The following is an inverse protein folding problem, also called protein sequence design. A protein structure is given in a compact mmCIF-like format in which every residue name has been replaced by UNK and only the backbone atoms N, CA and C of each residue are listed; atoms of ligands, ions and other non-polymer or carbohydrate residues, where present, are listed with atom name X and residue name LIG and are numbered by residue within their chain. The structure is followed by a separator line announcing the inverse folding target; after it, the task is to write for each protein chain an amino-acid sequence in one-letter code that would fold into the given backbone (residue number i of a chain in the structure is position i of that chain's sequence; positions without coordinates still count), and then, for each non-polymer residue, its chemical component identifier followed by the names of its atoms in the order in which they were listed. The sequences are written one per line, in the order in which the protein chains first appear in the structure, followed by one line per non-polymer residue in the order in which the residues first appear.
data_IF_543851401636
#
_entry.id   IF_543851401636
#
_cell.length_a   1.000
_cell.length_b   1.000
_cell.length_c   1.000
_cell.angle_alpha   90.00
_cell.angle_beta   90.00
_cell.angle_gamma   90.00
#
_symmetry.space_group_name_H-M   'P 1'
#
loop_
_entity.id
_entity.type
_entity.pdbx_description
1 polymer ?
#
# COMPACT_ATOMS: atom_id res chain seq x y z
N UNK A 1 -36.97 14.07 -2.88
CA UNK A 1 -38.09 14.10 -1.92
C UNK A 1 -37.87 13.65 -1.07
N UNK A 2 -37.10 13.09 -0.35
CA UNK A 2 -36.77 13.03 0.78
C UNK A 2 -35.83 13.66 1.70
N UNK A 3 -35.22 14.78 1.38
CA UNK A 3 -34.55 16.01 1.61
C UNK A 3 -36.13 17.03 1.93
N UNK A 4 -36.62 17.18 1.03
CA UNK A 4 -37.97 17.75 1.41
C UNK A 4 -38.87 17.52 2.28
N UNK A 5 -39.06 15.99 2.21
CA UNK A 5 -39.78 15.47 3.37
C UNK A 5 -39.37 15.94 4.54
N UNK A 6 -38.01 15.26 4.87
CA UNK A 6 -37.03 15.82 5.99
C UNK A 6 -36.96 16.97 6.59
N UNK A 7 -37.04 18.30 5.61
CA UNK A 7 -37.31 19.56 5.88
C UNK A 7 -38.12 19.57 6.36
N UNK A 8 -39.71 19.28 6.03
CA UNK A 8 -40.93 20.09 6.66
C UNK A 8 -40.61 19.07 7.49
N UNK A 9 -40.55 17.84 8.18
CA UNK A 9 -40.55 17.18 9.38
C UNK A 9 -39.50 17.95 10.56
N UNK A 10 -38.59 18.62 10.17
CA UNK A 10 -37.40 19.30 11.05
C UNK A 10 -37.86 20.87 11.51
N UNK A 11 -38.81 21.21 9.87
CA UNK A 11 -39.58 22.68 10.24
C UNK A 11 -40.69 22.56 10.98
N UNK A 12 -41.29 20.99 11.49
CA UNK A 12 -42.42 21.34 12.36
C UNK A 12 -41.89 21.07 13.66
N UNK A 13 -40.88 20.76 14.32
CA UNK A 13 -40.19 19.79 15.42
C UNK A 13 -39.51 21.22 16.19
N UNK A 14 -38.59 21.42 15.12
CA UNK A 14 -37.62 22.65 15.18
C UNK A 14 -37.57 24.42 15.12
N UNK A 15 -39.10 24.42 14.10
CA UNK A 15 -38.75 26.05 13.89
C UNK A 15 -37.89 26.17 12.27
N UNK A 16 -38.86 27.22 11.51
CA UNK A 16 -38.11 27.19 10.19
C UNK A 16 -36.79 27.47 10.12
N UNK A 17 -35.83 28.29 10.85
CA UNK A 17 -34.66 28.53 10.99
C UNK A 17 -33.72 27.24 11.31
N UNK A 18 -33.93 26.82 12.64
CA UNK A 18 -32.95 25.17 12.59
C UNK A 18 -33.14 23.99 11.89
N UNK A 19 -34.45 24.00 11.41
CA UNK A 19 -34.88 23.08 10.34
C UNK A 19 -34.08 23.20 9.08
N UNK A 20 -33.59 24.00 8.78
CA UNK A 20 -32.82 24.32 7.75
C UNK A 20 -31.19 24.30 7.89
N UNK A 21 -31.09 24.11 9.05
CA UNK A 21 -29.52 23.88 9.33
C UNK A 21 -29.58 22.91 10.10
N UNK A 22 -29.90 21.73 10.04
CA UNK A 22 -30.19 20.34 10.64
C UNK A 22 -30.16 19.34 9.08
N UNK A 23 -31.10 20.13 8.12
CA UNK A 23 -31.39 19.94 6.80
C UNK A 23 -30.06 19.86 6.09
N UNK A 24 -29.35 20.75 6.18
CA UNK A 24 -27.99 21.40 5.84
C UNK A 24 -26.85 20.46 5.99
N UNK A 25 -26.77 20.31 7.54
CA UNK A 25 -25.91 19.53 8.17
C UNK A 25 -26.15 17.87 7.96
N UNK A 26 -27.28 17.50 7.79
CA UNK A 26 -27.41 15.88 6.78
C UNK A 26 -26.75 16.38 5.36
N UNK A 27 -27.20 16.96 4.73
CA UNK A 27 -26.75 16.83 3.18
C UNK A 27 -24.81 16.94 3.38
N UNK A 28 -24.28 18.17 4.25
CA UNK A 28 -23.17 17.63 4.49
C UNK A 28 -22.53 16.77 4.60
N UNK A 29 -23.48 16.26 5.44
CA UNK A 29 -22.47 15.02 6.44
C UNK A 29 -22.60 13.54 4.95
N UNK A 30 -23.85 13.74 4.30
CA UNK A 30 -24.11 12.48 3.81
C UNK A 30 -23.32 12.63 2.24
N UNK A 31 -23.02 14.26 1.82
CA UNK A 31 -22.08 14.19 0.95
C UNK A 31 -20.51 13.72 1.03
N UNK A 32 -20.23 14.55 2.22
CA UNK A 32 -18.90 14.17 2.37
C UNK A 32 -18.34 12.60 2.95
N UNK A 33 -19.89 12.09 3.31
CA UNK A 33 -19.24 10.12 3.26
C UNK A 33 -19.70 9.87 2.22
N UNK A 34 -20.57 10.20 1.24
CA UNK A 34 -20.69 9.86 -0.29
C UNK A 34 -19.43 10.15 -0.72
N UNK A 35 -18.42 11.00 -0.98
CA UNK A 35 -17.33 11.49 -1.65
C UNK A 35 -16.12 10.55 -0.87
N UNK A 36 -15.93 10.35 0.53
CA UNK A 36 -15.51 9.69 1.37
C UNK A 36 -15.32 8.20 1.03
N UNK A 37 -16.83 7.31 0.93
CA UNK A 37 -16.69 6.23 0.31
C UNK A 37 -16.69 5.85 -1.27
N UNK A 38 -16.55 6.94 -2.36
CA UNK A 38 -16.78 6.39 -3.78
C UNK A 38 -15.17 6.46 -4.09
N UNK A 39 -14.93 5.76 -3.23
CA UNK A 39 -13.03 5.66 -3.32
C UNK A 39 -12.25 5.50 -4.70
N UNK A 40 -12.90 5.12 -5.87
CA UNK A 40 -12.71 4.16 -7.24
C UNK A 40 -11.49 5.23 -7.76
N UNK A 41 -11.96 6.77 -8.54
CA UNK A 41 -11.94 7.59 -9.44
C UNK A 41 -11.34 9.00 -8.76
N UNK A 42 -10.25 9.04 -9.53
CA UNK A 42 -9.36 10.35 -9.19
C UNK A 42 -9.47 11.19 -8.41
N UNK A 43 -8.93 11.72 -7.81
CA UNK A 43 -8.67 12.90 -6.52
C UNK A 43 -9.45 14.21 -7.31
N UNK A 44 -9.14 14.98 -8.56
CA UNK A 44 -9.72 15.75 -8.91
C UNK A 44 -11.33 15.62 -8.76
N UNK A 45 -11.90 14.44 -9.16
CA UNK A 45 -13.02 14.30 -9.12
C UNK A 45 -13.66 14.42 -7.64
N UNK A 46 -12.94 14.39 -6.95
CA UNK A 46 -13.39 14.17 -5.26
C UNK A 46 -13.32 16.08 -5.00
N UNK A 47 -12.03 16.65 -5.16
CA UNK A 47 -12.16 18.26 -4.82
C UNK A 47 -13.27 18.87 -5.77
N UNK A 48 -13.61 18.46 -6.95
CA UNK A 48 -14.81 19.44 -7.47
C UNK A 48 -16.07 19.19 -7.03
N UNK A 49 -16.68 18.08 -6.32
CA UNK A 49 -17.80 17.14 -5.56
C UNK A 49 -17.43 17.88 -4.04
N UNK A 50 -16.43 18.25 -3.35
CA UNK A 50 -16.11 19.10 -2.46
C UNK A 50 -16.59 20.28 -1.92
N UNK A 51 -15.65 20.88 -3.49
CA UNK A 51 -16.01 22.14 -3.23
C UNK A 51 -17.49 22.73 -4.12
N UNK A 52 -18.23 21.91 -4.81
CA UNK A 52 -19.73 22.09 -4.65
C UNK A 52 -20.42 22.04 -3.68
N UNK A 53 -20.20 21.04 -2.92
CA UNK A 53 -20.60 20.87 -1.44
C UNK A 53 -20.47 21.90 -0.89
N UNK A 54 -19.43 22.36 -0.56
CA UNK A 54 -19.10 23.39 0.21
C UNK A 54 -19.44 24.70 0.13
N UNK A 55 -19.83 24.95 -1.36
CA UNK A 55 -20.17 25.98 -2.03
C UNK A 55 -21.71 25.99 -2.28
N UNK A 56 -22.47 24.76 -2.11
CA UNK A 56 -24.12 24.71 -1.97
C UNK A 56 -24.31 24.97 -0.66
N UNK A 57 -23.87 24.75 0.58
CA UNK A 57 -23.95 24.59 1.89
C UNK A 57 -23.88 26.12 2.41
N UNK A 58 -22.88 26.86 1.88
CA UNK A 58 -22.33 28.40 2.12
C UNK A 58 -24.18 28.83 1.60
N UNK A 59 -24.46 28.48 0.73
CA UNK A 59 -25.41 29.20 -0.27
C UNK A 59 -26.41 29.01 0.60
N UNK A 60 -26.89 28.06 0.89
CA UNK A 60 -28.54 27.59 2.04
C UNK A 60 -28.10 28.32 2.97
N UNK A 61 -26.91 28.44 3.78
CA UNK A 61 -26.41 29.45 4.81
C UNK A 61 -26.76 30.71 4.97
N UNK A 62 -26.55 31.08 3.82
CA UNK A 62 -27.20 32.33 3.18
C UNK A 62 -28.32 33.10 3.32
N UNK A 63 -29.03 31.76 2.71
CA UNK A 63 -30.31 31.79 2.13
C UNK A 63 -31.36 31.37 3.80
N UNK A 64 -30.91 31.17 4.02
CA UNK A 64 -31.08 30.88 5.77
C UNK A 64 -31.09 31.68 6.66
N UNK A 65 -29.83 32.75 6.69
CA UNK A 65 -29.32 33.41 7.64
C UNK A 65 -30.21 34.98 7.05
N UNK A 66 -30.28 35.34 5.35
CA UNK A 66 -31.42 36.02 5.11
C UNK A 66 -33.34 36.01 5.63
N UNK A 67 -33.27 34.76 5.65
CA UNK A 67 -34.85 34.73 5.73
C UNK A 67 -34.69 34.60 7.46
N UNK A 68 -34.24 34.75 8.16
CA UNK A 68 -34.08 35.37 9.77
C UNK A 68 -33.45 36.62 10.00
N UNK A 69 -33.02 37.06 9.19
CA UNK A 69 -32.71 38.61 8.97
C UNK A 69 -33.76 39.70 8.34
N UNK A 70 -34.64 38.95 7.57
CA UNK A 70 -35.55 39.67 7.11
C UNK A 70 -35.98 41.24 7.94
N UNK A 71 -36.68 40.63 8.92
CA UNK A 71 -36.92 41.57 10.25
C UNK A 71 -35.68 43.13 10.41
N UNK A 72 -34.40 43.02 9.56
CA UNK A 72 -33.10 44.24 9.91
C UNK A 72 -32.73 44.49 8.31
N UNK A 73 -33.52 45.18 7.36
CA UNK A 73 -33.75 45.55 6.25
C UNK A 73 -31.73 45.66 5.73
N UNK A 74 -31.91 43.58 5.84
CA UNK A 74 -30.68 43.26 4.19
C UNK A 74 -31.15 43.48 3.21
N UNK A 75 -31.08 44.14 1.88
CA UNK A 75 -30.99 44.94 0.67
C UNK A 75 -30.65 43.10 -0.03
N UNK A 76 -31.93 43.12 -0.54
CA UNK A 76 -31.42 41.64 -2.10
C UNK A 76 -29.99 41.86 -3.10
N UNK A 77 -29.49 43.18 -2.89
CA UNK A 77 -28.15 43.04 -3.28
C UNK A 77 -26.58 42.45 -2.69
N UNK A 78 -27.05 42.51 -1.06
CA UNK A 78 -26.15 42.23 -0.16
C UNK A 78 -26.18 40.49 -0.40
N UNK A 79 -27.18 39.98 -0.74
CA UNK A 79 -27.13 38.08 -0.61
C UNK A 79 -26.77 37.97 -1.80
N UNK A 80 -26.91 38.86 -3.07
CA UNK A 80 -26.37 38.14 -4.30
C UNK A 80 -25.20 38.32 -4.10
N UNK A 81 -24.72 39.10 -3.47
CA UNK A 81 -23.39 39.86 -3.33
C UNK A 81 -22.23 38.36 -2.69
N UNK A 82 -23.38 38.10 -1.45
CA UNK A 82 -22.34 36.90 -0.31
C UNK A 82 -22.43 35.49 -1.63
N UNK A 83 -23.43 35.53 -2.04
CA UNK A 83 -23.45 34.51 -3.12
C UNK A 83 -22.08 34.33 -3.83
N UNK A 84 -22.08 35.11 -5.04
CA UNK A 84 -21.15 35.53 -6.19
C UNK A 84 -20.05 34.98 -5.09
N UNK A 85 -19.90 35.95 -4.34
CA UNK A 85 -18.40 35.64 -3.68
C UNK A 85 -18.15 33.81 -3.04
N UNK A 86 -19.09 33.74 -2.23
CA UNK A 86 -18.97 32.59 -2.18
C UNK A 86 -18.24 31.23 -3.00
N UNK A 87 -19.33 31.60 -4.55
CA UNK A 87 -19.45 30.97 -5.83
C UNK A 87 -17.42 30.89 -5.83
N UNK A 88 -17.43 32.01 -6.40
CA UNK A 88 -15.71 32.66 -6.87
C UNK A 88 -14.94 31.74 -5.80
N UNK A 89 -15.25 32.00 -4.68
CA UNK A 89 -14.25 31.28 -3.60
C UNK A 89 -13.90 30.05 -3.97
N UNK A 90 -15.37 29.40 -3.39
CA UNK A 90 -15.23 27.60 -4.39
C UNK A 90 -14.79 27.35 -5.73
N UNK A 91 -14.60 28.08 -6.52
CA UNK A 91 -14.07 27.99 -7.79
C UNK A 91 -13.02 27.86 -7.99
N UNK A 92 -12.59 28.79 -7.35
CA UNK A 92 -10.82 29.11 -7.31
C UNK A 92 -10.42 28.23 -6.18
N UNK A 93 -10.66 27.98 -5.21
CA UNK A 93 -10.05 26.86 -4.27
C UNK A 93 -10.07 25.44 -4.63
N UNK A 94 -11.12 24.80 -5.91
CA UNK A 94 -11.36 23.94 -6.92
C UNK A 94 -9.88 23.64 -7.82
N UNK A 95 -9.92 24.88 -8.38
CA UNK A 95 -9.19 25.36 -9.15
C UNK A 95 -7.51 25.62 -8.49
N UNK A 96 -7.22 25.85 -7.09
CA UNK A 96 -5.71 25.84 -6.52
C UNK A 96 -5.58 24.40 -6.32
N UNK A 97 -6.73 23.30 -5.60
CA UNK A 97 -6.37 22.34 -5.28
C UNK A 97 -5.95 21.26 -6.32
N UNK A 98 -7.04 21.61 -7.92
CA UNK A 98 -6.57 20.58 -8.92
C UNK A 98 -5.30 21.46 -9.59
N UNK A 99 -5.47 22.10 -10.08
CA UNK A 99 -4.45 22.98 -10.84
C UNK A 99 -2.97 22.91 -10.04
N UNK A 100 -3.26 23.53 -8.64
CA UNK A 100 -1.92 23.59 -8.32
C UNK A 100 -1.51 22.84 -7.67
N UNK A 101 -1.70 21.39 -7.52
CA UNK A 101 -0.81 20.46 -6.50
C UNK A 101 -0.80 19.01 -7.37
N UNK A 102 -1.39 18.35 -8.14
CA UNK A 102 -1.48 17.54 -8.90
C UNK A 102 -0.78 17.42 -10.25
N UNK A 103 -1.80 17.87 -10.93
CA UNK A 103 -1.78 17.35 -12.62
C UNK A 103 -0.84 18.72 -13.27
N UNK A 104 -0.57 19.27 -12.70
CA UNK A 104 0.45 20.25 -13.39
C UNK A 104 2.05 20.33 -12.99
N UNK A 105 2.23 19.62 -11.74
CA UNK A 105 3.42 19.86 -10.92
C UNK A 105 4.31 19.17 -11.64
N UNK A 106 4.28 17.22 -12.16
CA UNK A 106 4.55 16.83 -12.45
C UNK A 106 5.77 17.60 -13.91
N UNK A 107 4.86 17.39 -15.14
CA UNK A 107 5.04 17.82 -16.48
C UNK A 107 5.92 19.10 -15.71
N UNK A 108 5.57 20.26 -15.24
CA UNK A 108 6.26 21.62 -14.77
C UNK A 108 7.61 21.28 -14.32
N UNK A 109 7.83 20.06 -13.29
CA UNK A 109 8.73 20.19 -12.55
C UNK A 109 9.51 19.13 -13.53
N UNK A 110 9.30 18.69 -14.17
CA UNK A 110 10.36 17.58 -15.68
C UNK A 110 10.54 18.60 -16.72
N UNK A 111 9.75 19.51 -16.81
CA UNK A 111 10.29 20.59 -17.89
C UNK A 111 11.22 21.47 -16.80
N UNK A 112 10.99 22.02 -16.00
CA UNK A 112 12.47 22.77 -14.39
C UNK A 112 13.48 21.69 -14.92
N UNK A 113 13.53 20.15 -14.40
CA UNK A 113 14.59 19.40 -14.51
C UNK A 113 14.52 18.05 -15.36
N UNK A 114 14.82 18.88 -16.81
CA UNK A 114 14.64 18.13 -17.81
C UNK A 114 15.33 16.86 -17.61
N UNK A 115 14.97 15.33 -18.13
CA UNK A 115 15.74 14.35 -17.72
C UNK A 115 16.96 14.36 -18.79
N UNK A 116 18.12 14.16 -17.79
CA UNK A 116 19.01 13.84 -18.96
C UNK A 116 18.70 13.14 -19.86
N UNK A 117 19.49 13.31 -20.98
CA UNK A 117 18.69 12.51 -22.38
C UNK A 117 18.89 11.26 -22.08
N UNK A 118 17.88 10.47 -21.72
CA UNK A 118 17.62 9.19 -21.30
C UNK A 118 17.38 8.58 -22.48
N UNK A 119 17.65 9.34 -24.10
CA UNK A 119 17.34 9.38 -25.74
C UNK A 119 18.62 8.06 -25.31
N UNK A 120 18.68 7.30 -24.30
CA UNK A 120 18.12 6.73 -25.56
C UNK A 120 19.52 6.11 -25.76
N UNK A 121 19.99 5.45 -24.79
CA UNK A 121 20.32 4.64 -24.86
C UNK A 121 18.50 3.87 -24.24
N UNK A 122 18.39 3.59 -26.03
CA UNK A 122 16.86 2.33 -25.92
C UNK A 122 17.63 1.53 -25.18
N UNK A 123 17.56 1.53 -24.28
CA UNK A 123 17.23 -0.28 -23.58
C UNK A 123 16.03 -0.64 -24.36
N UNK A 124 16.28 -1.43 -25.71
CA UNK A 124 15.51 -2.27 -26.36
C UNK A 124 15.71 -3.37 -25.57
N UNK A 125 13.94 -3.11 -25.00
CA UNK A 125 14.21 -4.47 -24.09
C UNK A 125 14.21 -5.78 -24.39
N UNK A 126 15.27 -6.19 -24.17
CA UNK A 126 15.33 -7.69 -24.53
C UNK A 126 14.26 -8.39 -23.43
N UNK A 127 13.24 -8.21 -23.87
CA UNK A 127 12.13 -9.23 -23.43
C UNK A 127 12.00 -10.15 -23.50
N UNK A 128 12.62 -10.62 -24.82
CA UNK A 128 13.55 -12.39 -24.95
C UNK A 128 13.77 -12.78 -23.77
N UNK A 129 12.74 -13.67 -23.71
CA UNK A 129 13.05 -15.06 -22.75
C UNK A 129 14.78 -15.38 -22.81
N UNK A 130 15.38 -15.35 -21.94
CA UNK A 130 16.64 -16.22 -21.94
C UNK A 130 17.33 -17.76 -22.53
N UNK A 131 18.30 -18.46 -22.43
CA UNK A 131 18.32 -19.81 -22.94
C UNK A 131 17.66 -20.56 -21.88
N UNK A 132 17.66 -20.68 -21.10
CA UNK A 132 17.04 -21.79 -19.85
C UNK A 132 15.50 -22.15 -20.03
N UNK A 133 15.18 -23.19 -20.18
CA UNK A 133 13.37 -23.49 -19.61
C UNK A 133 13.11 -23.26 -18.31
N UNK A 134 12.35 -21.83 -17.97
CA UNK A 134 11.98 -22.00 -16.82
C UNK A 134 10.83 -22.89 -16.28
N UNK A 135 11.21 -23.70 -15.03
CA UNK A 135 10.08 -24.31 -14.55
C UNK A 135 9.45 -23.27 -13.06
N UNK A 136 8.65 -23.91 -12.74
CA UNK A 136 8.03 -23.02 -11.83
C UNK A 136 7.42 -24.66 -10.49
N UNK A 137 7.58 -24.27 -8.98
CA UNK A 137 6.53 -24.56 -7.88
C UNK A 137 5.75 -24.68 -6.89
N UNK A 138 5.07 -24.29 -6.51
CA UNK A 138 4.68 -24.02 -5.06
C UNK A 138 5.15 -24.99 -4.05
N UNK A 139 4.98 -24.12 -3.24
CA UNK A 139 5.30 -24.88 -1.61
C UNK A 139 4.48 -24.02 -0.39
N UNK A 140 4.05 -24.82 0.22
CA UNK A 140 3.30 -24.34 1.39
C UNK A 140 2.10 -25.44 1.89
N UNK A 141 1.07 -25.04 2.44
CA UNK A 141 -0.01 -25.87 2.75
C UNK A 141 -0.16 -26.71 1.42
N UNK A 142 -1.07 -28.19 1.24
CA UNK A 142 -1.65 -28.57 0.38
C UNK A 142 -0.84 -28.68 -0.93
N UNK A 143 0.50 -28.40 -1.31
CA UNK A 143 1.62 -28.65 -2.15
C UNK A 143 2.67 -29.60 -2.06
N UNK A 144 3.10 -29.98 -3.30
CA UNK A 144 4.16 -31.20 -3.14
C UNK A 144 5.13 -30.79 -2.26
N UNK A 145 5.53 -29.71 -2.08
CA UNK A 145 6.32 -29.01 -0.96
C UNK A 145 6.01 -28.82 0.44
N UNK A 146 5.52 -29.17 1.53
CA UNK A 146 5.39 -29.12 2.99
C UNK A 146 6.33 -28.48 3.15
N UNK A 147 5.84 -26.73 3.53
CA UNK A 147 6.40 -25.93 4.36
C UNK A 147 5.92 -26.18 5.98
N UNK A 148 6.72 -25.45 6.87
CA UNK A 148 6.33 -25.10 7.87
C UNK A 148 5.56 -23.84 8.56
N UNK A 149 5.60 -23.55 9.73
CA UNK A 149 4.65 -22.66 10.23
C UNK A 149 5.87 -21.87 10.68
N UNK A 150 5.65 -20.37 11.33
CA UNK A 150 6.40 -19.56 11.63
C UNK A 150 5.15 -18.84 12.79
N UNK A 151 5.85 -18.37 14.16
CA UNK A 151 5.30 -17.48 14.98
C UNK A 151 5.46 -16.22 14.92
N UNK A 152 4.83 -15.22 14.84
CA UNK A 152 4.69 -14.09 14.03
C UNK A 152 4.22 -13.03 15.18
N UNK A 153 3.20 -13.61 16.08
CA UNK A 153 3.06 -12.74 17.11
C UNK A 153 3.58 -12.37 18.30
N UNK A 154 4.98 -12.36 18.07
CA UNK A 154 5.87 -11.04 18.71
C UNK A 154 6.15 -10.31 17.91
N UNK A 155 6.11 -10.12 16.31
CA UNK A 155 6.39 -9.47 15.82
C UNK A 155 4.91 -8.12 15.33
N UNK A 156 3.82 -8.59 15.44
CA UNK A 156 2.37 -8.08 14.98
C UNK A 156 1.12 -8.75 15.60
N UNK A 157 0.27 -7.93 15.48
CA UNK A 157 -1.38 -8.67 16.02
C UNK A 157 -2.28 -8.27 15.17
N UNK A 158 -3.08 -8.90 15.44
CA UNK A 158 -4.29 -9.00 14.84
C UNK A 158 -5.34 -8.29 15.84
N UNK A 159 -5.80 -7.03 16.17
CA UNK A 159 -6.33 -6.28 16.65
C UNK A 159 -7.35 -6.26 16.29
N UNK A 160 -8.35 -6.82 17.03
CA UNK A 160 -9.85 -8.14 17.14
C UNK A 160 -10.52 -6.79 17.91
N UNK A 161 -10.35 -5.26 18.19
CA UNK A 161 -11.09 -4.08 19.15
C UNK A 161 -11.45 -3.46 18.12
N UNK A 162 -10.62 -3.58 16.64
CA UNK A 162 -11.05 -2.93 15.70
C UNK A 162 -12.10 -3.57 14.46
N UNK A 163 -12.89 -3.64 13.54
CA UNK A 163 -13.69 -4.08 12.76
C UNK A 163 -12.64 -5.04 11.60
N UNK A 164 -11.57 -4.85 11.56
CA UNK A 164 -10.26 -4.97 10.44
C UNK A 164 -9.90 -6.30 11.06
N UNK A 165 -9.23 -5.89 12.20
CA UNK A 165 -8.83 -6.96 12.57
C UNK A 165 -9.78 -8.36 13.19
N UNK A 166 -10.84 -7.78 13.62
CA UNK A 166 -11.64 -9.10 13.24
C UNK A 166 -11.90 -9.76 12.48
N UNK A 167 -12.21 -9.06 11.01
CA UNK A 167 -12.02 -9.44 9.92
C UNK A 167 -11.54 -10.36 9.82
N UNK A 168 -10.12 -9.76 10.06
CA UNK A 168 -8.95 -10.58 9.30
C UNK A 168 -8.45 -11.65 10.39
N UNK A 169 -8.89 -11.70 11.92
CA UNK A 169 -8.89 -12.71 12.67
C UNK A 169 -10.14 -14.51 12.52
N UNK A 170 -11.10 -13.45 11.75
CA UNK A 170 -11.80 -14.34 11.41
C UNK A 170 -12.20 -15.22 10.05
N UNK A 171 -11.23 -14.81 9.15
CA UNK A 171 -10.78 -15.29 7.74
C UNK A 171 -9.96 -16.14 7.89
N UNK A 172 -8.97 -16.21 8.93
CA UNK A 172 -7.72 -17.03 8.74
C UNK A 172 -8.09 -17.90 9.84
N UNK A 173 -7.71 -19.62 9.35
CA UNK A 173 -8.38 -21.01 10.23
C UNK A 173 -6.89 -21.07 11.01
N UNK A 174 -5.54 -19.94 11.15
CA UNK A 174 -4.95 -20.17 11.65
C UNK A 174 -4.53 -18.53 12.77
N UNK A 175 -4.11 -18.48 13.69
CA UNK A 175 -3.58 -17.90 14.50
C UNK A 175 -2.05 -17.10 14.20
N UNK A 176 -1.52 -16.12 14.58
CA UNK A 176 -0.18 -15.66 14.27
C UNK A 176 0.82 -16.47 15.13
N UNK A 177 0.40 -17.57 15.90
CA UNK A 177 1.06 -18.60 16.64
C UNK A 177 2.24 -19.46 15.68
N UNK A 178 1.55 -19.56 14.50
CA UNK A 178 1.46 -20.85 13.31
C UNK A 178 1.21 -20.17 11.97
N UNK A 179 1.31 -19.24 11.72
CA UNK A 179 1.37 -18.63 9.99
C UNK A 179 2.05 -19.51 9.60
N UNK A 180 1.31 -19.98 8.37
CA UNK A 180 1.73 -21.24 7.40
C UNK A 180 2.94 -20.23 6.45
N UNK A 181 4.04 -20.86 6.00
CA UNK A 181 4.75 -20.44 4.89
C UNK A 181 4.08 -21.41 3.74
N UNK A 182 4.16 -19.63 3.04
CA UNK A 182 3.89 -20.29 1.45
C UNK A 182 4.37 -19.40 0.30
N UNK A 183 4.64 -20.00 -0.85
CA UNK A 183 5.40 -19.09 -1.93
C UNK A 183 5.23 -19.69 -3.45
N UNK A 184 5.75 -19.53 -4.14
CA UNK A 184 5.99 -19.96 -5.17
C UNK A 184 7.80 -19.66 -6.11
N UNK A 185 8.27 -20.80 -6.72
CA UNK A 185 9.34 -20.65 -7.17
C UNK A 185 9.36 -21.00 -8.53
N UNK A 186 10.21 -19.63 -8.90
CA UNK A 186 10.84 -20.21 -10.43
C UNK A 186 11.93 -20.16 -11.14
N UNK A 187 12.24 -21.43 -11.48
CA UNK A 187 13.86 -21.43 -11.80
C UNK A 187 13.88 -22.41 -12.91
N UNK A 188 15.47 -22.43 -13.61
CA UNK A 188 15.88 -23.05 -15.06
C UNK A 188 15.84 -24.78 -14.13
N UNK A 189 15.25 -24.99 -15.46
CA UNK A 189 15.30 -26.62 -15.32
C UNK A 189 16.60 -27.28 -15.07
N UNK A 190 17.76 -26.78 -15.45
CA UNK A 190 19.13 -27.39 -15.44
C UNK A 190 19.77 -26.41 -14.63
N UNK A 191 19.28 -25.41 -13.85
CA UNK A 191 20.07 -24.63 -13.00
C UNK A 191 21.11 -25.26 -12.15
N UNK A 192 21.97 -24.94 -11.76
CA UNK A 192 22.72 -24.51 -10.34
C UNK A 192 23.72 -23.89 -10.09
N UNK A 193 23.85 -23.68 -9.02
CA UNK A 193 24.06 -22.46 -8.11
C UNK A 193 23.79 -20.66 -8.69
N UNK A 194 22.36 -20.91 -8.77
CA UNK A 194 22.05 -19.28 -8.86
C UNK A 194 21.87 -18.40 -7.97
N UNK A 195 21.60 -17.35 -8.42
CA UNK A 195 21.64 -16.26 -7.99
C UNK A 195 20.04 -16.57 -6.96
N UNK A 196 19.64 -15.59 -5.99
CA UNK A 196 17.84 -16.27 -5.84
C UNK A 196 17.67 -14.87 -5.14
N UNK A 197 16.61 -14.24 -6.07
CA UNK A 197 15.54 -13.27 -5.59
C UNK A 197 14.41 -13.80 -4.64
N UNK A 198 14.10 -12.93 -3.91
CA UNK A 198 12.84 -13.15 -2.79
C UNK A 198 12.07 -11.48 -3.09
N UNK A 199 11.10 -12.11 -3.55
CA UNK A 199 10.11 -10.79 -3.45
C UNK A 199 9.08 -10.58 -2.40
N UNK A 200 8.62 -9.88 -1.81
CA UNK A 200 7.39 -10.01 -0.95
C UNK A 200 6.35 -8.47 -1.53
N UNK A 201 4.92 -8.79 -1.62
CA UNK A 201 4.26 -8.25 -2.45
C UNK A 201 4.01 -6.74 -1.29
N UNK A 202 2.87 -5.80 -1.81
CA UNK A 202 2.41 -5.19 -0.99
C UNK A 202 1.10 -5.50 0.43
N UNK A 203 0.92 -4.09 0.65
CA UNK A 203 -0.63 -4.69 1.44
C UNK A 203 -2.15 -4.67 0.86
N UNK A 204 -2.83 -5.69 0.97
CA UNK A 204 -3.63 -5.30 -0.30
C UNK A 204 -5.08 -6.46 0.62
N UNK A 205 -6.16 -6.45 0.30
CA UNK A 205 -6.92 -7.59 0.64
C UNK A 205 -6.71 -9.24 0.95
N UNK A 206 -6.84 -9.56 2.16
CA UNK A 206 -6.64 -10.97 2.26
C UNK A 206 -6.80 -12.08 1.82
N UNK A 207 -8.23 -11.39 0.98
CA UNK A 207 -8.78 -12.45 -0.22
C UNK A 207 -7.81 -12.75 -1.71
N UNK A 208 -6.83 -11.84 -1.85
CA UNK A 208 -6.06 -11.39 -2.86
C UNK A 208 -5.04 -12.19 -2.90
N UNK A 209 -4.45 -13.62 -3.75
CA UNK A 209 -2.96 -13.96 -3.37
C UNK A 209 -2.21 -12.86 -4.36
N UNK A 210 -1.91 -12.24 -3.85
CA UNK A 210 -0.32 -11.28 -4.35
C UNK A 210 0.80 -11.56 -5.10
N UNK A 211 1.22 -12.75 -4.42
CA UNK A 211 1.96 -13.17 -4.39
C UNK A 211 2.14 -13.96 -5.91
N UNK A 212 0.88 -14.69 -6.65
CA UNK A 212 1.40 -15.25 -7.54
C UNK A 212 1.47 -14.00 -8.69
N UNK A 213 0.86 -12.89 -8.34
CA UNK A 213 1.01 -11.61 -10.09
C UNK A 213 1.99 -11.55 -10.49
N UNK A 214 3.03 -12.39 -9.56
CA UNK A 214 5.05 -12.15 -10.48
C UNK A 214 5.00 -13.03 -11.66
N UNK A 215 4.36 -13.72 -11.56
CA UNK A 215 4.66 -15.05 -12.28
C UNK A 215 5.27 -14.52 -13.99
N UNK A 216 5.44 -13.13 -14.62
CA UNK A 216 6.05 -12.91 -16.01
C UNK A 216 7.38 -12.87 -15.57
N UNK A 217 7.53 -12.11 -13.96
CA UNK A 217 9.06 -11.56 -13.71
C UNK A 217 9.74 -12.85 -13.57
N UNK A 218 8.94 -13.71 -12.79
CA UNK A 218 9.62 -15.09 -12.35
C UNK A 218 10.25 -15.90 -13.41
N UNK A 219 9.34 -16.39 -14.70
CA UNK A 219 9.71 -16.86 -15.63
C UNK A 219 10.59 -15.86 -16.47
N UNK A 220 10.79 -14.95 -16.77
CA UNK A 220 11.50 -14.00 -17.35
C UNK A 220 13.10 -14.74 -16.66
N UNK A 221 13.21 -14.20 -14.85
CA UNK A 221 14.64 -13.89 -14.60
C UNK A 221 14.82 -15.63 -14.57
N UNK A 222 13.96 -16.40 -14.45
CA UNK A 222 14.47 -17.95 -14.26
C UNK A 222 14.81 -18.43 -15.42
N UNK A 223 14.49 -18.10 -16.74
CA UNK A 223 15.03 -18.36 -18.04
C UNK A 223 16.50 -17.55 -18.61
N UNK A 224 16.92 -16.62 -17.35
CA UNK A 224 17.99 -15.74 -17.30
C UNK A 224 18.98 -16.75 -16.05
N UNK A 225 18.42 -17.86 -15.99
CA UNK A 225 19.55 -18.40 -15.12
C UNK A 225 19.18 -18.23 -13.32
N UNK A 226 18.35 -17.19 -13.13
CA UNK A 226 17.81 -17.00 -11.55
C UNK A 226 17.24 -18.15 -11.33
N UNK A 227 16.92 -18.24 -9.72
CA UNK A 227 16.04 -18.54 -9.00
C UNK A 227 15.12 -16.90 -8.65
N UNK A 228 13.70 -17.03 -8.50
CA UNK A 228 12.96 -15.95 -8.15
C UNK A 228 12.17 -17.15 -7.54
N UNK A 229 12.03 -16.70 -5.86
CA UNK A 229 10.98 -16.90 -4.74
C UNK A 229 9.95 -15.58 -4.79
N UNK A 230 8.70 -15.86 -4.46
CA UNK A 230 7.37 -14.63 -4.24
C UNK A 230 7.05 -15.38 -2.89
N UNK A 231 7.25 -14.80 -1.96
CA UNK A 231 6.86 -15.41 -0.54
C UNK A 231 5.11 -14.80 -0.36
N UNK A 232 4.50 -15.38 -0.18
CA UNK A 232 2.98 -15.06 0.42
C UNK A 232 3.21 -14.67 1.94
N UNK A 233 2.52 -13.25 1.93
CA UNK A 233 3.00 -12.56 2.83
C UNK A 233 1.23 -12.01 3.26
N UNK A 234 0.27 -12.61 2.65
CA UNK A 234 -1.26 -12.34 3.38
C UNK A 234 -1.63 -12.30 4.50
N UNK A 235 -1.01 -13.00 5.36
CA UNK A 235 -1.09 -13.22 7.02
C UNK A 235 -0.72 -11.71 7.45
N UNK A 236 -0.25 -10.70 6.58
CA UNK A 236 -0.13 -9.57 6.97
C UNK A 236 -0.61 -8.41 6.49
N UNK A 237 -1.67 -8.97 5.69
CA UNK A 237 -2.49 -8.28 4.80
C UNK A 237 -3.81 -7.19 5.82
N UNK A 238 -4.25 -6.04 5.29
CA UNK A 238 -5.26 -5.20 6.40
C UNK A 238 -4.86 -4.81 7.60
N UNK A 239 -3.53 -5.55 8.37
CA UNK A 239 -3.29 -5.10 9.24
C UNK A 239 -2.17 -3.62 9.32
N UNK A 240 -2.31 -3.17 10.51
CA UNK A 240 -1.41 -1.76 11.13
C UNK A 240 -0.13 -2.87 12.04
N UNK A 241 1.27 -1.87 11.65
CA UNK A 241 2.76 -2.44 12.61
C UNK A 241 2.85 -3.70 12.26
N UNK A 242 2.38 -4.33 11.14
CA UNK A 242 2.98 -5.58 10.55
C UNK A 242 3.91 -5.77 9.91
N UNK A 243 4.75 -4.42 9.90
CA UNK A 243 6.31 -4.45 9.10
C UNK A 243 7.46 -5.46 9.64
N UNK A 244 7.71 -5.77 11.20
CA UNK A 244 8.51 -6.28 11.54
C UNK A 244 8.09 -7.77 11.29
N UNK A 245 7.00 -8.45 11.44
CA UNK A 245 6.17 -9.35 11.25
C UNK A 245 6.05 -10.23 9.76
N UNK A 246 6.44 -8.99 8.55
CA UNK A 246 6.77 -9.08 7.45
C UNK A 246 7.62 -9.36 7.09
N UNK A 247 8.93 -9.13 7.86
CA UNK A 247 10.65 -8.81 7.54
C UNK A 247 11.17 -10.26 8.25
N UNK A 248 10.46 -10.44 9.68
CA UNK A 248 10.57 -12.30 9.92
C UNK A 248 10.07 -12.90 9.07
N UNK A 249 8.90 -12.80 8.57
CA UNK A 249 8.62 -13.93 7.86
C UNK A 249 9.13 -13.74 6.51
N UNK A 250 9.72 -13.23 5.83
CA UNK A 250 10.63 -13.02 4.47
C UNK A 250 12.00 -13.98 5.03
N UNK A 251 12.65 -13.71 5.84
CA UNK A 251 13.27 -14.00 6.42
C UNK A 251 13.40 -15.43 6.79
N UNK A 252 12.28 -16.27 7.74
CA UNK A 252 12.09 -17.54 7.34
C UNK A 252 11.83 -18.18 6.04
N UNK A 253 11.58 -17.57 4.90
CA UNK A 253 11.17 -18.12 4.08
C UNK A 253 13.03 -18.14 3.12
N UNK A 254 13.71 -17.42 3.49
CA UNK A 254 14.96 -17.60 3.24
C UNK A 254 15.21 -18.73 3.69
N UNK A 255 15.59 -18.88 5.07
CA UNK A 255 15.65 -20.09 5.38
C UNK A 255 15.42 -21.65 4.76
N UNK A 256 13.53 -21.36 4.73
CA UNK A 256 13.40 -22.58 4.36
C UNK A 256 13.80 -23.22 2.90
N UNK A 257 13.72 -21.91 1.62
CA UNK A 257 14.73 -22.51 0.72
C UNK A 257 15.86 -22.73 0.33
N UNK A 258 16.50 -21.98 1.24
CA UNK A 258 18.00 -22.73 1.34
C UNK A 258 18.20 -24.11 1.99
N UNK A 259 17.06 -24.53 3.03
CA UNK A 259 17.29 -25.71 3.22
C UNK A 259 16.65 -26.68 2.67
N UNK A 260 15.79 -26.47 1.44
CA UNK A 260 15.42 -26.74 0.63
C UNK A 260 16.25 -27.51 -0.79
N UNK A 261 17.48 -26.71 -0.70
CA UNK A 261 18.50 -26.11 -1.62
C UNK A 261 19.51 -27.43 -1.40
N UNK A 262 19.88 -28.03 0.19
CA UNK A 262 20.33 -28.88 0.57
C UNK A 262 20.05 -29.97 0.47
N UNK A 263 18.71 -30.26 0.57
CA UNK A 263 17.66 -31.50 0.49
C UNK A 263 18.26 -32.17 -0.68
N UNK A 264 18.30 -33.59 -0.21
CA UNK A 264 18.52 -34.69 -1.64
C UNK A 264 17.25 -35.52 -2.08
N UNK A 265 16.65 -34.97 -3.56
CA UNK A 265 15.29 -35.60 -3.82
C UNK A 265 14.64 -33.96 -4.08
N UNK A 266 14.72 -33.10 -3.10
CA UNK A 266 13.64 -31.62 -3.41
C UNK A 266 13.98 -30.87 -4.75
N UNK A 267 13.35 -30.88 -5.74
CA UNK A 267 13.37 -30.06 -6.81
C UNK A 267 14.33 -28.93 -6.94
N UNK A 268 14.69 -28.19 -5.82
CA UNK A 268 15.35 -27.04 -5.54
C UNK A 268 17.25 -27.37 -4.75
N UNK A 269 17.29 -28.90 -5.25
CA UNK A 269 18.89 -29.32 -4.60
C UNK A 269 19.97 -29.04 -5.50
N UNK A 270 21.02 -28.76 -4.73
CA UNK A 270 21.95 -27.64 -5.40
C UNK A 270 21.47 -26.35 -6.27
N UNK A 271 20.37 -25.71 -6.36
CA UNK A 271 19.95 -24.85 -7.32
C UNK A 271 20.34 -23.37 -6.88
N UNK A 272 20.06 -23.71 -5.58
CA UNK A 272 20.36 -22.31 -5.33
C UNK A 272 22.00 -21.43 -4.63
N UNK A 273 21.90 -20.60 -4.87
CA UNK A 273 23.45 -19.98 -4.57
C UNK A 273 23.38 -19.08 -3.21
N UNK A 274 23.96 -19.47 -1.89
CA UNK A 274 23.23 -18.83 -0.68
C UNK A 274 24.33 -18.06 -0.23
N UNK A 275 25.51 -17.36 -1.53
CA UNK A 275 26.26 -16.22 -1.45
C UNK A 275 25.47 -14.90 -2.38
N UNK A 276 24.58 -15.26 -3.48
CA UNK A 276 24.34 -14.22 -4.07
C UNK A 276 22.34 -14.42 -3.91
N UNK A 277 22.24 -14.01 -2.92
CA UNK A 277 20.35 -13.58 -2.78
C UNK A 277 20.18 -11.93 -2.55
N UNK A 278 19.40 -11.54 -3.30
CA UNK A 278 18.52 -10.50 -3.50
C UNK A 278 17.32 -10.50 -2.65
N UNK A 279 16.78 -9.16 -2.12
CA UNK A 279 15.29 -9.00 -1.29
C UNK A 279 14.43 -7.78 -2.17
N UNK A 280 13.70 -8.32 -2.46
CA UNK A 280 12.69 -7.37 -3.31
C UNK A 280 11.38 -7.08 -2.19
N UNK A 281 11.01 -5.56 -2.60
CA UNK A 281 9.43 -5.50 -2.59
C UNK A 281 8.57 -4.40 -2.84
N UNK A 282 7.63 -4.33 -3.19
CA UNK A 282 6.84 -3.28 -3.24
C UNK A 282 6.06 -2.84 -2.23
N UNK A 283 5.41 -2.15 -1.90
CA UNK A 283 4.91 -1.07 -1.49
C UNK A 283 5.50 -1.22 0.14
N UNK A 284 4.48 -1.40 1.02
CA UNK A 284 4.22 -1.84 2.63
C UNK A 284 5.73 -3.13 2.29
N UNK A 285 6.30 -4.44 1.48
CA UNK A 285 6.89 -4.84 1.58
C UNK A 285 8.18 -4.13 0.68
N UNK A 286 8.18 -3.12 0.35
CA UNK A 286 9.53 -2.63 0.15
C UNK A 286 10.02 -1.35 0.93
N UNK A 287 9.40 -0.92 1.70
CA UNK A 287 9.53 -0.93 3.07
C UNK A 287 10.34 -2.00 4.10
N UNK A 288 9.83 -3.14 4.42
CA UNK A 288 10.15 -4.06 4.49
C UNK A 288 11.22 -4.74 4.43
N UNK A 289 11.78 -4.54 3.61
CA UNK A 289 12.92 -5.40 3.13
C UNK A 289 14.56 -4.74 3.42
N UNK A 290 14.03 -3.49 3.98
CA UNK A 290 15.03 -2.67 4.78
C UNK A 290 15.02 -3.20 6.29
N UNK A 291 14.10 -3.21 6.44
CA UNK A 291 13.92 -3.46 7.64
C UNK A 291 14.40 -5.71 7.75
N UNK A 292 13.79 -6.28 7.16
CA UNK A 292 14.60 -7.17 7.11
C UNK A 292 16.17 -7.64 6.93
N UNK A 293 16.68 -6.40 5.85
CA UNK A 293 17.83 -6.98 6.33
C UNK A 293 18.91 -6.33 7.23
N UNK A 294 18.27 -5.23 7.74
CA UNK A 294 18.49 -4.56 9.93
C UNK A 294 18.37 -6.24 10.18
N UNK A 295 17.21 -6.93 10.19
CA UNK A 295 16.89 -8.16 11.36
C UNK A 295 18.30 -9.32 11.02
N UNK A 296 18.71 -9.13 9.83
CA UNK A 296 19.39 -10.25 9.20
C UNK A 296 20.84 -10.14 9.92
N UNK A 297 21.11 -9.05 10.10
CA UNK A 297 22.23 -8.69 10.89
C UNK A 297 22.07 -8.53 12.90
N UNK A 298 20.84 -8.20 12.88
CA UNK A 298 20.97 -8.31 14.66
C UNK A 298 21.22 -9.73 15.38
N UNK A 299 21.15 -9.93 16.37
CA UNK A 299 21.47 -10.95 17.41
C UNK A 299 20.28 -11.16 18.07
N UNK A 300 19.14 -9.95 18.33
CA UNK A 300 18.09 -10.19 18.76
C UNK A 300 16.96 -8.79 18.21
N UNK A 301 15.34 -9.63 18.64
CA UNK A 301 14.48 -8.41 18.20
C UNK A 301 14.69 -6.97 19.25
N UNK A 302 14.85 -6.03 17.98
CA UNK A 302 14.97 -4.53 18.89
C UNK A 302 13.46 -4.41 19.72
N UNK A 303 12.56 -4.65 19.79
CA UNK A 303 11.25 -4.18 20.39
C UNK A 303 11.54 -5.26 21.60
N UNK A 304 11.98 -5.95 21.50
CA UNK A 304 12.00 -7.54 22.68
C UNK A 304 13.04 -8.12 22.70
N UNK A 305 14.22 -7.56 23.63
CA UNK A 305 15.51 -8.14 23.58
C UNK A 305 15.71 -9.78 23.78
N UNK A 306 14.06 -10.21 24.75
CA UNK A 306 14.55 -11.61 24.57
C UNK A 306 14.23 -12.34 23.77
N UNK A 307 13.70 -11.81 22.34
CA UNK A 307 13.55 -12.97 21.09
C UNK A 307 14.89 -12.74 20.68
N UNK A 308 15.44 -14.16 20.42
CA UNK A 308 16.84 -14.44 19.68
C UNK A 308 16.63 -14.14 18.35
N UNK A 309 17.35 -13.34 17.35
CA UNK A 309 17.78 -13.69 16.02
C UNK A 309 18.64 -14.71 15.33
N UNK A 310 18.63 -15.71 14.73
CA UNK A 310 19.64 -16.84 14.30
C UNK A 310 19.89 -16.29 12.17
N UNK A 311 19.53 -15.40 12.06
CA UNK A 311 19.99 -14.82 10.88
C UNK A 311 21.12 -14.41 10.56
N UNK A 312 21.97 -15.07 9.64
CA UNK A 312 23.03 -14.43 8.56
C UNK A 312 23.15 -14.31 7.37
N UNK A 313 22.08 -14.38 6.17
CA UNK A 313 22.05 -14.78 5.10
C UNK A 313 23.10 -13.43 4.00
N UNK A 314 23.25 -13.88 2.92
CA UNK A 314 24.67 -13.46 2.34
C UNK A 314 23.58 -12.80 1.47
N UNK A 315 22.87 -11.42 2.22
CA UNK A 315 21.82 -10.61 0.93
C UNK A 315 22.61 -9.49 0.67
N UNK A 316 22.82 -9.54 -0.68
CA UNK A 316 24.10 -8.65 -1.37
C UNK A 316 23.09 -7.52 -1.98
N UNK A 317 21.80 -6.95 -2.33
CA UNK A 317 20.76 -6.20 -2.59
C UNK A 317 19.51 -6.32 -1.97
N UNK A 318 19.13 -5.45 -2.17
CA UNK A 318 17.75 -4.70 -2.09
C UNK A 318 16.98 -3.54 -3.03
N UNK A 319 15.75 -4.28 -3.50
CA UNK A 319 15.50 -3.95 -4.26
C UNK A 319 13.53 -3.08 -3.99
N UNK A 320 13.84 -1.99 -3.69
CA UNK A 320 12.54 -1.25 -3.31
C UNK A 320 11.52 -0.99 -4.58
N UNK A 321 10.17 -1.72 -4.04
CA UNK A 321 9.41 -0.85 -5.35
C UNK A 321 8.37 -0.13 -4.80
N UNK A 322 8.60 1.29 -5.24
CA UNK A 322 7.41 2.52 -4.74
C UNK A 322 7.05 1.55 -3.44
N UNK A 323 8.28 1.99 -1.84
CA UNK A 323 7.93 1.45 -1.12
C UNK A 323 6.88 2.58 -0.28
N UNK A 324 6.78 2.30 0.83
CA UNK A 324 5.92 3.12 1.87
C UNK A 324 7.42 3.62 2.65
N UNK A 325 6.74 4.18 3.48
CA UNK A 325 8.00 5.08 4.25
C UNK A 325 8.05 5.49 6.03
N UNK A 326 8.68 5.40 6.67
CA UNK A 326 8.51 5.24 8.13
C UNK A 326 7.29 4.87 8.68
N UNK A 327 7.06 3.52 8.15
CA UNK A 327 5.67 2.93 8.88
C UNK A 327 6.03 2.19 10.29
N UNK A 328 6.71 1.60 10.30
CA UNK A 328 8.00 0.99 11.10
C UNK A 328 9.40 1.58 11.50
N UNK A 329 9.44 1.88 12.51
CA UNK A 329 10.97 2.30 12.94
C UNK A 329 11.53 1.64 14.40
N UNK A 330 12.39 0.47 13.76
CA UNK A 330 13.31 -0.65 14.85
C UNK A 330 13.71 0.29 15.98
N UNK A 331 13.02 0.26 17.27
CA UNK A 331 13.35 0.83 18.33
C UNK A 331 13.49 2.47 17.94
N UNK A 332 12.36 2.77 17.82
CA UNK A 332 12.33 4.00 17.52
C UNK A 332 13.29 5.37 16.50
N UNK A 333 14.16 3.75 15.74
CA UNK A 333 15.40 4.41 15.17
C UNK A 333 14.74 4.16 13.24
N UNK A 334 15.20 5.30 13.21
CA UNK A 334 14.88 5.48 11.12
C UNK A 334 16.04 4.17 10.83
N UNK A 335 15.43 3.09 9.71
CA UNK A 335 16.40 2.40 9.21
C UNK A 335 17.35 2.97 8.26
N UNK A 336 18.74 2.48 8.64
CA UNK A 336 20.00 2.69 8.03
C UNK A 336 20.27 1.75 7.45
N UNK A 337 20.67 2.04 5.89
CA UNK A 337 21.39 1.07 5.02
C UNK A 337 22.64 0.82 4.77
N UNK A 338 23.66 0.37 5.18
CA UNK A 338 25.40 0.58 4.79
C UNK A 338 25.65 -0.95 3.89
N UNK A 339 26.38 -0.37 3.64
CA UNK A 339 27.18 -1.73 2.23
C UNK A 339 26.65 -3.00 2.20
N UNK A 340 25.42 -2.07 1.21
CA UNK A 340 24.41 -3.08 0.36
C UNK A 340 23.74 -1.99 -0.97
N UNK A 341 23.90 -3.32 -2.05
CA UNK A 341 23.24 -2.20 -3.11
C UNK A 341 21.97 -2.39 -3.23
N UNK A 342 21.45 -1.14 -2.85
CA UNK A 342 20.07 -0.58 -3.17
C UNK A 342 19.85 0.15 -4.42
N UNK A 343 18.23 -0.55 -4.68
CA UNK A 343 17.63 0.25 -6.13
C UNK A 343 16.26 0.21 -5.59
N UNK A 344 16.26 1.88 -5.90
CA UNK A 344 14.86 2.15 -5.70
C UNK A 344 13.99 2.69 -6.61
N UNK A 345 12.93 1.88 -7.21
CA UNK A 345 12.19 1.88 -8.37
C UNK A 345 10.94 2.88 -8.10
N UNK A 346 10.75 3.98 -7.91
CA UNK A 346 9.50 4.74 -7.50
C UNK A 346 8.75 5.61 -8.39
N UNK A 347 7.49 5.86 -8.86
CA UNK A 347 6.78 6.25 -9.85
C UNK A 347 7.00 7.76 -9.78
N UNK A 348 7.54 8.58 -10.92
CA UNK A 348 7.35 10.21 -10.84
C UNK A 348 5.87 11.15 -10.18
N UNK A 349 4.62 10.01 -10.27
CA UNK A 349 3.53 10.53 -10.21
C UNK A 349 3.24 9.75 -9.00
N UNK A 350 3.86 9.20 -7.55
CA UNK A 350 2.90 8.17 -6.96
C UNK A 350 2.96 9.30 -6.10
N UNK A 351 1.72 8.86 -5.19
CA UNK A 351 1.25 9.56 -4.03
C UNK A 351 1.27 8.93 -2.92
N UNK A 352 1.23 7.48 -3.06
CA UNK A 352 0.89 6.46 -2.04
C UNK A 352 2.30 6.91 -1.04
N UNK A 353 2.44 7.64 -0.46
CA UNK A 353 3.36 7.69 0.71
C UNK A 353 3.25 8.69 2.09
#
# INVERSE_FOLDING_TARGET
LALWLARKLLTLLLGRGLGWLLALGLLCGCTVHTVWRGAGEGWTYRVWLFAASVTLTLWLLTAAWWSLLRWRRVTGATVVTARVSTTAGGLLGALLFTNGFSDNYIPRYLALHPRPDASRTALEPSLGLGPYEPKMLDYGPDTALEAGTVNLSWYMSRDTDDITGSYVDAYWDYDLNAVPLAGRVWYPADGRDCPVLFIAHGNHEITTESYLGYDYLGRYLASHGYVMVSVDQNACNMLTGENAGRAVLLLEHIGLLLAYGKERGNPLYRMLDESRIAIAGHSRGGEMVATAYLFNSYDRYPENGTIAFDYNYQIKSIIAIAPTVNQYKPADHSVELEDVNYLLLHGAADRDV
#
